data_IF_573007273221
#
_entry.id   IF_573007273221
#
_cell.length_a   1.000
_cell.length_b   1.000
_cell.length_c   1.000
_cell.angle_alpha   90.00
_cell.angle_beta   90.00
_cell.angle_gamma   90.00
#
_symmetry.space_group_name_H-M   'P 1'
#
loop_
_entity.id
_entity.type
_entity.pdbx_description
1 polymer ?
#
# COMPACT_ATOMS: atom_id res chain seq x y z
N UNK A 1 -43.70 64.24 -2.43
CA UNK A 1 -42.45 63.66 -2.03
C UNK A 1 -42.67 63.14 -1.07
N UNK A 2 -42.59 61.79 -0.47
CA UNK A 2 -42.23 61.20 0.89
C UNK A 2 -40.99 60.10 0.06
N UNK A 3 -39.88 60.61 0.99
CA UNK A 3 -38.41 59.89 0.63
C UNK A 3 -38.78 58.59 1.82
N UNK A 4 -38.39 57.00 0.59
CA UNK A 4 -37.91 56.13 1.43
C UNK A 4 -36.34 56.00 2.26
N UNK A 5 -36.55 56.20 3.11
CA UNK A 5 -35.15 55.54 3.71
C UNK A 5 -35.05 53.91 3.84
N UNK A 6 -33.97 53.58 3.26
CA UNK A 6 -33.14 52.03 3.02
C UNK A 6 -33.03 51.77 4.14
N UNK A 7 -32.75 50.76 5.39
CA UNK A 7 -32.66 50.43 6.44
C UNK A 7 -31.45 49.62 6.27
N UNK A 8 -30.30 49.57 6.57
CA UNK A 8 -28.85 49.18 6.18
C UNK A 8 -28.94 48.29 7.64
N UNK A 9 -28.86 47.00 6.76
CA UNK A 9 -28.71 45.82 8.11
C UNK A 9 -27.01 45.51 8.58
N UNK A 10 -27.02 46.18 9.64
CA UNK A 10 -25.81 46.04 10.43
C UNK A 10 -25.75 44.31 11.09
N UNK A 11 -24.98 43.68 10.43
CA UNK A 11 -24.28 42.41 10.77
C UNK A 11 -23.87 42.24 11.87
N UNK A 12 -24.32 41.71 13.11
CA UNK A 12 -23.90 41.71 14.31
C UNK A 12 -22.18 40.68 13.67
N UNK A 13 -21.09 41.48 14.26
CA UNK A 13 -19.98 40.68 14.44
C UNK A 13 -19.20 39.58 15.36
N UNK A 14 -20.23 39.48 16.23
CA UNK A 14 -19.92 38.51 17.28
C UNK A 14 -20.39 37.25 16.84
N UNK A 15 -21.20 36.88 16.15
CA UNK A 15 -21.68 35.10 15.43
C UNK A 15 -20.77 35.14 14.47
N UNK A 16 -20.53 36.08 13.97
CA UNK A 16 -19.41 35.65 12.83
C UNK A 16 -17.78 35.19 13.38
N UNK A 17 -17.48 36.20 14.45
CA UNK A 17 -16.51 35.71 15.20
C UNK A 17 -16.55 34.41 15.79
N UNK A 18 -17.81 34.04 16.22
CA UNK A 18 -18.12 32.58 16.67
C UNK A 18 -17.77 31.07 15.71
N UNK A 19 -18.37 31.62 14.44
CA UNK A 19 -18.36 30.75 13.85
C UNK A 19 -16.58 30.24 13.04
N UNK A 20 -16.25 31.74 13.13
CA UNK A 20 -14.60 31.52 12.24
C UNK A 20 -13.74 30.37 13.67
N UNK A 21 -14.07 30.28 14.84
CA UNK A 21 -13.47 29.82 16.21
C UNK A 21 -13.53 28.36 16.24
N UNK A 22 -15.37 28.10 15.19
CA UNK A 22 -15.62 26.80 15.81
C UNK A 22 -14.79 26.13 14.35
N UNK A 23 -14.99 26.71 13.22
CA UNK A 23 -14.26 26.66 11.93
C UNK A 23 -13.33 25.87 12.26
N UNK A 24 -12.06 27.22 12.55
CA UNK A 24 -11.02 26.80 13.35
C UNK A 24 -10.58 25.26 14.22
N UNK A 25 -11.60 25.47 14.97
CA UNK A 25 -11.53 24.13 16.00
C UNK A 25 -11.83 23.04 15.41
N UNK A 26 -12.58 23.11 14.24
CA UNK A 26 -12.95 21.53 13.97
C UNK A 26 -12.24 21.36 12.56
N UNK A 27 -11.31 22.40 12.70
CA UNK A 27 -10.20 21.48 11.05
C UNK A 27 -8.99 21.60 12.01
N UNK A 28 -8.73 21.88 13.26
CA UNK A 28 -7.20 21.61 14.03
C UNK A 28 -7.84 20.71 14.70
N UNK A 29 -9.21 19.77 15.11
CA UNK A 29 -9.87 18.29 15.61
C UNK A 29 -9.47 17.37 14.59
N UNK A 30 -9.97 17.90 13.42
CA UNK A 30 -10.06 16.89 12.04
C UNK A 30 -8.26 16.54 11.38
N UNK A 31 -7.18 17.67 11.31
CA UNK A 31 -5.97 17.30 11.25
C UNK A 31 -5.27 16.33 12.54
N UNK A 32 -5.98 16.90 14.02
CA UNK A 32 -5.29 16.01 14.56
C UNK A 32 -6.02 14.26 15.28
N UNK A 33 -7.00 14.80 14.49
CA UNK A 33 -7.96 13.40 14.51
C UNK A 33 -7.31 12.06 13.66
N UNK A 34 -5.85 12.25 12.58
CA UNK A 34 -5.38 11.05 12.86
C UNK A 34 -3.86 10.88 13.46
N UNK A 35 -3.93 11.01 14.79
CA UNK A 35 -2.44 10.42 15.25
C UNK A 35 -2.36 9.09 14.70
N UNK A 36 -1.47 8.53 14.60
CA UNK A 36 -0.95 7.42 14.14
C UNK A 36 0.27 7.30 15.50
N UNK A 37 -0.65 7.26 16.34
CA UNK A 37 0.02 6.95 17.89
C UNK A 37 1.12 5.60 17.83
N UNK A 38 2.24 5.78 17.54
CA UNK A 38 3.57 5.43 17.32
C UNK A 38 4.08 5.56 19.25
N UNK A 39 2.83 4.77 20.01
CA UNK A 39 3.37 4.58 20.91
C UNK A 39 4.69 4.04 21.33
N UNK A 40 5.99 5.29 21.43
CA UNK A 40 7.62 5.30 22.44
C UNK A 40 7.65 4.46 23.56
N UNK A 41 7.20 3.11 23.32
CA UNK A 41 8.02 2.49 24.22
C UNK A 41 9.38 3.37 24.91
N UNK A 42 9.36 4.33 25.83
CA UNK A 42 10.48 4.51 26.75
C UNK A 42 11.50 3.27 27.34
N UNK A 43 12.07 2.86 26.50
CA UNK A 43 13.46 1.77 27.06
C UNK A 43 14.48 2.97 27.54
N UNK A 44 14.52 2.91 28.66
CA UNK A 44 15.82 3.55 29.26
C UNK A 44 16.45 2.72 29.45
N UNK A 45 17.76 2.89 28.75
CA UNK A 45 18.90 2.72 28.83
C UNK A 45 20.07 3.47 27.76
N UNK A 46 20.79 4.45 28.30
CA UNK A 46 21.98 5.20 27.58
C UNK A 46 22.48 4.55 26.60
N UNK A 47 22.56 4.59 25.55
CA UNK A 47 23.65 3.80 24.75
C UNK A 47 23.75 4.49 23.67
N UNK A 48 24.86 5.33 23.74
CA UNK A 48 25.22 5.53 22.42
C UNK A 48 24.51 6.20 21.16
N UNK A 49 24.50 6.92 19.83
CA UNK A 49 23.83 6.96 18.86
C UNK A 49 24.37 6.09 17.71
N UNK A 50 23.85 4.64 17.75
CA UNK A 50 24.65 3.59 16.69
C UNK A 50 24.49 4.63 15.55
N UNK A 51 25.36 4.78 14.50
CA UNK A 51 25.49 5.66 13.26
C UNK A 51 24.46 4.85 12.60
N UNK A 52 23.90 6.34 11.89
CA UNK A 52 22.75 6.11 11.61
C UNK A 52 22.52 5.00 10.37
N UNK A 53 21.92 3.84 10.78
CA UNK A 53 22.03 2.31 9.59
C UNK A 53 21.18 2.42 8.88
N UNK A 54 21.39 2.10 7.42
CA UNK A 54 20.70 2.13 6.26
C UNK A 54 19.89 0.72 6.52
N UNK A 55 18.52 0.89 7.06
CA UNK A 55 17.41 -0.07 7.02
C UNK A 55 17.81 -0.63 4.87
N UNK A 56 17.76 -1.50 4.90
CA UNK A 56 17.22 -2.32 3.95
C UNK A 56 16.32 -3.07 4.09
N UNK A 57 15.62 -3.04 2.96
CA UNK A 57 14.09 -4.00 3.03
C UNK A 57 13.60 -4.40 1.53
N UNK A 58 12.75 -5.54 1.78
CA UNK A 58 12.22 -5.77 0.17
C UNK A 58 10.90 -5.82 0.05
N UNK A 59 10.55 -6.11 -1.00
CA UNK A 59 8.92 -6.20 -1.57
C UNK A 59 8.53 -6.73 -2.69
N UNK A 60 7.66 -8.03 -2.74
CA UNK A 60 7.72 -8.63 -3.65
C UNK A 60 6.16 -8.56 -4.26
N UNK A 61 5.58 -8.26 -5.37
CA UNK A 61 4.68 -7.57 -6.16
C UNK A 61 4.10 -8.45 -7.41
N UNK A 62 3.24 -9.49 -7.06
CA UNK A 62 2.73 -10.36 -8.22
C UNK A 62 1.92 -9.44 -9.40
N UNK A 63 1.72 -9.02 -10.44
CA UNK A 63 1.04 -8.18 -11.38
C UNK A 63 0.50 -9.50 -12.32
N UNK A 64 -0.49 -9.68 -11.89
CA UNK A 64 -1.60 -11.18 -12.62
C UNK A 64 -2.10 -10.14 -13.47
N UNK A 65 -1.81 -10.24 -14.75
CA UNK A 65 -2.20 -9.81 -16.21
C UNK A 65 -3.04 -10.98 -17.15
N UNK A 66 -3.67 -10.52 -17.77
CA UNK A 66 -4.87 -11.39 -18.99
C UNK A 66 -3.72 -12.01 -19.49
N UNK A 67 -2.61 -11.21 -20.39
CA UNK A 67 -1.81 -12.05 -21.39
C UNK A 67 -0.78 -12.54 -20.65
N UNK A 68 -0.46 -12.22 -19.48
CA UNK A 68 0.76 -12.87 -18.80
C UNK A 68 0.81 -12.69 -17.27
N UNK A 69 1.74 -13.26 -16.41
CA UNK A 69 1.76 -12.94 -15.00
C UNK A 69 3.29 -12.33 -14.98
N UNK A 70 3.59 -11.78 -13.82
CA UNK A 70 4.85 -10.99 -13.73
C UNK A 70 5.46 -10.95 -12.18
N UNK A 71 6.39 -11.10 -11.79
CA UNK A 71 6.98 -10.69 -10.12
C UNK A 71 8.12 -9.63 -10.56
N UNK A 72 7.86 -8.96 -9.74
CA UNK A 72 8.66 -7.40 -9.19
C UNK A 72 8.99 -7.65 -8.13
N UNK A 73 10.36 -7.93 -7.69
CA UNK A 73 10.89 -7.67 -6.36
C UNK A 73 11.81 -6.37 -6.44
N UNK A 74 11.29 -5.40 -5.48
CA UNK A 74 11.82 -4.10 -4.95
C UNK A 74 12.84 -4.11 -4.10
N UNK A 75 14.25 -3.90 -3.89
CA UNK A 75 15.14 -3.48 -3.28
C UNK A 75 15.16 -1.81 -2.72
N UNK A 76 14.31 -1.84 -1.49
CA UNK A 76 14.94 -0.45 -1.13
C UNK A 76 15.81 -0.24 -0.02
N UNK A 77 16.63 0.91 0.31
CA UNK A 77 17.24 1.53 1.07
C UNK A 77 16.74 2.88 1.58
N UNK A 78 16.76 2.87 3.44
CA UNK A 78 16.45 3.65 3.87
C UNK A 78 17.40 4.42 4.81
N UNK A 79 17.10 5.70 4.87
CA UNK A 79 18.38 6.86 6.19
C UNK A 79 17.17 6.78 7.29
N UNK A 80 17.69 7.01 8.54
CA UNK A 80 16.60 7.45 9.45
C UNK A 80 15.67 7.92 9.65
N UNK A 81 15.81 9.33 8.38
CA UNK A 81 15.40 10.44 8.58
C UNK A 81 14.68 10.74 7.00
N UNK A 82 14.70 9.73 6.01
CA UNK A 82 14.63 9.77 4.65
C UNK A 82 13.57 9.08 4.29
N UNK A 83 12.72 9.02 2.90
CA UNK A 83 11.99 8.51 2.32
C UNK A 83 12.82 7.53 1.67
N UNK A 84 11.94 6.02 1.44
CA UNK A 84 13.01 5.21 0.69
C UNK A 84 12.91 5.41 -0.86
N UNK A 85 14.90 4.94 -1.22
CA UNK A 85 14.93 4.98 -2.31
C UNK A 85 14.96 3.61 -2.83
N UNK A 86 14.62 3.38 -4.12
CA UNK A 86 14.66 2.23 -4.59
C UNK A 86 15.91 2.09 -5.32
N UNK A 87 16.40 1.26 -4.97
CA UNK A 87 18.15 0.64 -5.14
C UNK A 87 18.05 -0.69 -6.40
N UNK A 88 17.35 -1.29 -6.31
CA UNK A 88 17.19 -2.21 -7.21
C UNK A 88 15.79 -2.87 -7.62
N UNK A 89 15.17 -3.60 -8.84
CA UNK A 89 14.29 -3.99 -9.17
C UNK A 89 14.67 -5.05 -10.37
N UNK A 90 14.31 -6.55 -9.95
CA UNK A 90 14.26 -7.66 -10.33
C UNK A 90 12.53 -7.62 -10.95
N UNK A 91 12.72 -7.69 -12.04
CA UNK A 91 11.45 -8.35 -12.92
C UNK A 91 11.71 -9.31 -13.93
N UNK A 92 10.42 -10.39 -13.41
CA UNK A 92 10.65 -11.68 -14.48
C UNK A 92 8.42 -11.63 -14.85
N UNK A 93 8.66 -12.24 -16.17
CA UNK A 93 7.51 -12.16 -16.86
C UNK A 93 7.18 -13.94 -17.48
N UNK A 94 5.97 -14.62 -16.76
CA UNK A 94 5.66 -15.70 -18.09
C UNK A 94 4.49 -15.19 -18.32
N UNK A 95 4.01 -16.57 -19.45
CA UNK A 95 3.00 -16.49 -20.29
C UNK A 95 2.27 -18.01 -20.07
N UNK A 96 1.11 -18.25 -20.07
CA UNK A 96 -0.08 -17.30 -20.12
C UNK A 96 -0.20 -16.57 -19.00
N UNK A 97 -1.40 -15.60 -19.44
CA UNK A 97 -1.38 -15.06 -17.89
C UNK A 97 -2.48 -15.93 -16.99
N UNK A 98 -3.02 -14.90 -15.54
CA UNK A 98 -3.51 -16.09 -14.85
C UNK A 98 -5.19 -16.52 -15.36
N UNK A 99 -5.58 -15.41 -15.94
CA UNK A 99 -6.94 -15.75 -15.95
C UNK A 99 -7.12 -16.71 -17.11
N UNK A 100 -6.45 -17.32 -18.04
CA UNK A 100 -6.39 -18.66 -19.21
C UNK A 100 -6.29 -19.53 -18.23
N UNK A 101 -6.06 -19.86 -17.43
CA UNK A 101 -6.06 -20.98 -16.03
C UNK A 101 -8.19 -21.11 -15.38
N UNK A 102 -8.50 -20.00 -15.22
CA UNK A 102 -9.84 -20.09 -14.86
C UNK A 102 -10.53 -21.47 -14.89
N UNK A 103 -10.62 -22.21 -16.30
CA UNK A 103 -11.07 -23.34 -16.20
C UNK A 103 -10.28 -24.71 -15.14
N UNK A 104 -8.80 -24.76 -15.48
CA UNK A 104 -7.56 -25.47 -14.71
C UNK A 104 -7.54 -24.76 -13.56
N UNK A 105 -7.15 -24.30 -12.16
CA UNK A 105 -6.41 -23.26 -11.35
C UNK A 105 -5.18 -24.22 -11.39
N UNK A 106 -5.47 -25.58 -11.19
CA UNK A 106 -3.94 -26.29 -10.77
C UNK A 106 -3.11 -26.21 -11.95
N UNK A 107 -3.03 -26.01 -12.53
CA UNK A 107 -2.48 -25.64 -13.61
C UNK A 107 -1.12 -23.88 -14.02
N UNK A 108 -1.60 -22.97 -13.20
CA UNK A 108 -1.31 -22.27 -12.89
C UNK A 108 -0.02 -21.96 -11.83
N UNK A 109 0.02 -23.37 -10.95
CA UNK A 109 0.93 -23.31 -9.63
C UNK A 109 2.25 -23.04 -10.08
N UNK A 110 2.61 -24.34 -11.41
CA UNK A 110 3.94 -24.50 -11.36
C UNK A 110 4.99 -23.09 -11.71
N UNK A 111 4.39 -22.21 -13.35
CA UNK A 111 4.88 -20.88 -12.82
C UNK A 111 4.82 -19.58 -12.11
N UNK A 112 3.33 -19.78 -11.09
CA UNK A 112 3.59 -19.13 -9.87
C UNK A 112 4.71 -19.39 -9.00
N UNK A 113 5.02 -20.40 -9.06
CA UNK A 113 6.16 -21.41 -7.74
C UNK A 113 8.05 -20.59 -8.86
N UNK A 114 7.86 -20.97 -9.69
CA UNK A 114 8.93 -20.84 -10.76
C UNK A 114 8.78 -19.16 -10.38
N UNK A 115 8.51 -18.35 -10.68
CA UNK A 115 7.99 -16.56 -10.38
C UNK A 115 8.68 -16.54 -8.77
N UNK A 116 8.07 -17.08 -8.35
CA UNK A 116 8.75 -17.21 -6.34
C UNK A 116 9.75 -17.44 -6.33
N UNK A 117 10.22 -18.72 -7.09
CA UNK A 117 11.54 -19.64 -6.55
C UNK A 117 12.56 -18.25 -7.57
N UNK A 118 12.10 -17.69 -8.28
CA UNK A 118 13.23 -15.91 -8.97
C UNK A 118 13.42 -15.12 -7.91
N UNK A 119 12.06 -14.87 -7.21
CA UNK A 119 12.06 -14.14 -6.28
C UNK A 119 12.61 -13.69 -5.29
N UNK A 120 12.39 -15.52 -4.43
CA UNK A 120 13.32 -15.97 -3.05
C UNK A 120 14.71 -15.88 -3.51
N UNK A 121 15.49 -16.05 -4.30
CA UNK A 121 16.60 -15.83 -4.88
C UNK A 121 17.19 -14.71 -4.79
N UNK A 122 16.57 -13.70 -4.88
CA UNK A 122 17.13 -12.40 -4.53
C UNK A 122 17.24 -11.85 -3.40
N UNK A 123 16.79 -12.34 -2.32
CA UNK A 123 16.25 -12.10 -1.09
C UNK A 123 16.55 -12.88 -0.37
N UNK A 124 17.46 -12.12 0.33
CA UNK A 124 18.53 -12.98 1.96
C UNK A 124 17.90 -13.56 2.31
N UNK A 125 18.35 -14.54 2.85
CA UNK A 125 17.26 -15.53 3.89
C UNK A 125 16.10 -15.30 4.91
N UNK A 126 17.28 -14.50 5.59
CA UNK A 126 16.85 -14.25 7.26
C UNK A 126 15.82 -12.48 6.55
N UNK A 127 15.69 -12.52 5.40
CA UNK A 127 14.57 -10.80 5.51
C UNK A 127 13.37 -12.08 4.55
N UNK A 128 13.29 -12.81 4.16
CA UNK A 128 12.64 -13.76 3.45
C UNK A 128 10.97 -13.51 4.37
N UNK A 129 11.20 -13.63 5.49
CA UNK A 129 10.34 -13.69 6.32
C UNK A 129 9.19 -12.67 6.65
N UNK A 130 10.06 -11.32 6.83
CA UNK A 130 9.68 -9.99 6.71
C UNK A 130 9.29 -9.04 5.30
N UNK A 131 9.91 -10.23 4.48
CA UNK A 131 9.34 -9.01 3.27
C UNK A 131 8.13 -9.50 2.74
N UNK A 132 6.80 -7.96 3.00
CA UNK A 132 5.87 -8.71 2.14
C UNK A 132 5.51 -8.85 0.40
N UNK A 133 4.69 -9.94 0.46
CA UNK A 133 4.64 -10.60 -0.94
C UNK A 133 3.18 -10.32 -1.04
N UNK A 134 2.71 -9.35 -2.15
CA UNK A 134 1.52 -9.16 -2.94
C UNK A 134 0.85 -9.56 -4.59
N UNK A 135 0.27 -10.10 -4.12
CA UNK A 135 -0.48 -9.99 -5.46
C UNK A 135 -1.71 -9.44 -6.39
N UNK A 136 -1.69 -8.64 -7.21
CA UNK A 136 -2.45 -7.78 -7.58
C UNK A 136 -3.30 -8.58 -8.78
N UNK A 137 -4.02 -9.36 -9.33
CA UNK A 137 -4.77 -9.54 -10.23
C UNK A 137 -5.73 -7.95 -11.12
N UNK A 138 -5.13 -7.91 -12.69
CA UNK A 138 -6.09 -7.17 -13.43
C UNK A 138 -7.14 -7.25 -14.07
N UNK A 139 -7.65 -6.33 -14.80
CA UNK A 139 -8.71 -6.61 -15.33
C UNK A 139 -9.34 -7.95 -15.86
N UNK A 140 -8.35 -9.05 -16.18
CA UNK A 140 -8.69 -10.37 -16.96
C UNK A 140 -9.46 -11.17 -15.64
N UNK A 141 -8.72 -11.16 -14.36
CA UNK A 141 -9.48 -11.93 -13.25
C UNK A 141 -10.80 -11.20 -13.06
N UNK A 142 -11.00 -9.93 -13.01
CA UNK A 142 -12.64 -9.47 -13.31
C UNK A 142 -13.93 -9.84 -13.98
N UNK A 143 -13.10 -10.32 -15.11
CA UNK A 143 -14.12 -10.29 -16.30
C UNK A 143 -14.70 -12.05 -16.27
N UNK A 144 -13.96 -12.70 -14.94
CA UNK A 144 -14.33 -14.08 -15.32
C UNK A 144 -15.20 -14.37 -14.21
N UNK A 145 -16.85 -15.29 -14.15
CA UNK A 145 -17.17 -15.83 -13.38
C UNK A 145 -16.68 -15.91 -11.82
N UNK A 146 -17.17 -14.86 -10.97
CA UNK A 146 -17.17 -14.71 -9.42
C UNK A 146 -15.78 -15.68 -8.69
N UNK A 147 -16.93 -17.00 -8.55
CA UNK A 147 -16.45 -18.22 -8.30
C UNK A 147 -15.09 -19.24 -8.98
N UNK A 148 -15.11 -18.98 -10.24
CA UNK A 148 -13.55 -19.28 -10.86
C UNK A 148 -12.66 -18.03 -10.40
N UNK A 149 -12.70 -17.02 -10.17
CA UNK A 149 -11.53 -16.02 -10.21
C UNK A 149 -11.32 -16.20 -8.44
N UNK A 150 -12.41 -16.33 -7.68
CA UNK A 150 -12.25 -16.61 -6.08
C UNK A 150 -10.53 -18.35 -6.22
N UNK A 151 -11.75 -19.20 -7.00
CA UNK A 151 -11.25 -20.32 -6.63
C UNK A 151 -9.57 -20.41 -7.29
N UNK A 152 -9.43 -19.30 -8.36
CA UNK A 152 -7.89 -19.44 -8.91
C UNK A 152 -6.69 -18.55 -8.03
N UNK A 153 -7.47 -17.52 -7.19
CA UNK A 153 -7.14 -16.84 -6.17
C UNK A 153 -6.65 -17.74 -5.35
N UNK A 154 -7.32 -18.51 -4.61
CA UNK A 154 -7.10 -19.52 -3.62
C UNK A 154 -6.32 -20.74 -4.18
N UNK A 155 -6.32 -20.69 -5.32
CA UNK A 155 -4.99 -21.92 -5.85
C UNK A 155 -3.73 -21.15 -5.58
N UNK A 156 -3.45 -20.40 -6.47
CA UNK A 156 -2.50 -19.34 -6.38
C UNK A 156 -1.72 -19.07 -4.60
N UNK A 157 -2.78 -18.84 -3.96
CA UNK A 157 -2.71 -18.44 -2.26
C UNK A 157 -2.30 -19.94 -1.33
N UNK A 158 -2.88 -20.50 -1.59
CA UNK A 158 -2.92 -22.26 -0.87
C UNK A 158 -1.49 -23.03 -1.80
N UNK A 159 -1.20 -22.74 -2.96
CA UNK A 159 -0.37 -23.91 -4.19
C UNK A 159 1.15 -22.97 -4.65
N UNK A 160 0.41 -21.76 -4.89
CA UNK A 160 1.94 -20.98 -5.57
C UNK A 160 2.58 -20.25 -4.62
N UNK A 161 2.05 -19.75 -3.11
CA UNK A 161 2.57 -18.55 -2.36
C UNK A 161 3.05 -18.97 -1.16
N UNK A 162 2.36 -20.54 -0.74
CA UNK A 162 2.83 -20.67 0.60
C UNK A 162 4.06 -21.91 0.62
#
# INVERSE_FOLDING_TARGET
MSSSETSVMKIPKLPFLLFVVLCITLYISYHRWNPSTHTELKSGYGLERAPASDEIFYGIMFDAGSTGTRVHVYKFSKTSSGAPHLEHELFKAIKPGLSEYADNPDKCAPGIKELLDIALKEIPEHLRKSTPLILKATAGLRLLPEEKAQKLLDTVTLKGLV
#
